data_IF_691598130423
#
_entry.id   IF_691598130423
#
_cell.length_a   1.000
_cell.length_b   1.000
_cell.length_c   1.000
_cell.angle_alpha   90.00
_cell.angle_beta   90.00
_cell.angle_gamma   90.00
#
_symmetry.space_group_name_H-M   'P 1'
#
loop_
_entity.id
_entity.type
_entity.pdbx_description
1 polymer ?
#
# COMPACT_ATOMS: atom_id res chain seq x y z
N UNK A 1 23.95 -10.07 8.02
CA UNK A 1 22.48 -9.27 7.85
C UNK A 1 22.49 -8.46 8.56
N UNK A 2 22.29 -6.43 7.97
CA UNK A 2 21.83 -5.24 8.58
C UNK A 2 20.88 -4.71 8.77
N UNK A 3 20.18 -4.11 9.52
CA UNK A 3 18.75 -3.76 9.72
C UNK A 3 18.55 -1.69 9.34
N UNK A 4 18.01 -1.88 9.71
CA UNK A 4 17.35 -0.41 9.33
C UNK A 4 16.47 0.28 10.43
N UNK A 5 17.00 0.35 11.73
CA UNK A 5 16.46 0.40 12.97
C UNK A 5 15.76 1.89 12.74
N UNK A 6 15.81 3.06 11.69
CA UNK A 6 15.71 4.36 11.51
C UNK A 6 14.27 3.96 10.88
N UNK A 7 13.84 2.80 10.25
CA UNK A 7 13.02 3.09 9.52
C UNK A 7 11.74 1.81 10.25
N UNK A 8 10.44 2.15 10.28
CA UNK A 8 9.70 1.06 9.90
C UNK A 8 8.60 0.85 8.54
N UNK A 9 8.34 -0.25 8.34
CA UNK A 9 7.17 -0.38 7.08
C UNK A 9 5.92 -1.11 7.79
N UNK A 10 4.98 -0.27 7.65
CA UNK A 10 3.80 -1.24 7.90
C UNK A 10 2.51 -0.93 7.13
N UNK A 11 1.73 -2.10 6.92
CA UNK A 11 0.58 -2.33 5.92
C UNK A 11 -0.77 -1.45 7.08
N UNK A 12 -2.01 -1.07 6.43
CA UNK A 12 -2.85 -0.97 7.27
C UNK A 12 -3.85 -1.61 6.64
N UNK A 13 -4.69 -2.16 7.40
CA UNK A 13 -5.45 -3.30 6.80
C UNK A 13 -6.97 -3.02 7.53
N UNK A 14 -7.90 -2.41 6.37
CA UNK A 14 -9.62 -2.40 6.82
C UNK A 14 -10.77 -2.29 6.25
N UNK A 15 -11.84 -3.37 7.07
CA UNK A 15 -12.82 -2.82 6.04
C UNK A 15 -13.11 -1.45 5.85
N UNK A 16 -14.18 -1.44 4.61
CA UNK A 16 -15.12 0.01 4.29
C UNK A 16 -15.51 0.45 5.11
N UNK A 17 -15.42 1.97 5.79
CA UNK A 17 -15.99 2.94 7.11
C UNK A 17 -15.57 2.46 8.15
N UNK A 18 -14.57 1.20 7.91
CA UNK A 18 -14.09 1.15 9.61
C UNK A 18 -13.16 2.53 9.98
N UNK A 19 -13.07 3.50 9.26
CA UNK A 19 -12.53 5.12 9.69
C UNK A 19 -11.14 4.85 9.63
N UNK A 20 -10.20 3.79 8.15
CA UNK A 20 -8.49 3.66 8.12
C UNK A 20 -8.03 4.92 7.57
N UNK A 21 -9.01 6.13 6.64
CA UNK A 21 -8.56 7.36 6.46
C UNK A 21 -8.36 7.98 7.32
N UNK A 22 -9.43 8.12 8.39
CA UNK A 22 -9.62 9.07 9.56
C UNK A 22 -8.53 8.94 10.52
N UNK A 23 -7.86 7.66 10.82
CA UNK A 23 -7.17 7.17 11.68
C UNK A 23 -5.67 7.50 10.90
N UNK A 24 -5.56 7.58 9.83
CA UNK A 24 -4.05 8.16 9.02
C UNK A 24 -4.23 9.65 9.18
N UNK A 25 -5.29 10.23 9.01
CA UNK A 25 -5.10 11.84 9.01
C UNK A 25 -4.88 11.69 10.66
N UNK A 26 -5.06 11.73 11.15
CA UNK A 26 -4.68 11.56 12.82
C UNK A 26 -3.40 11.64 12.78
N UNK A 27 -2.79 10.44 12.72
CA UNK A 27 -0.97 10.24 12.88
C UNK A 27 -0.33 11.35 12.06
N UNK A 28 -1.26 11.68 10.82
CA UNK A 28 -0.30 12.79 9.92
C UNK A 28 -0.32 13.86 10.69
N UNK A 29 -1.41 14.80 11.61
CA UNK A 29 -1.36 15.96 12.04
C UNK A 29 -0.34 15.67 13.46
N UNK A 30 -0.58 14.67 13.71
CA UNK A 30 -0.18 14.72 15.41
C UNK A 30 2.01 14.69 15.35
N UNK A 31 1.68 14.09 13.73
CA UNK A 31 3.34 13.86 13.97
C UNK A 31 4.06 15.22 13.13
N UNK A 32 2.66 15.91 12.83
CA UNK A 32 3.50 17.40 12.27
C UNK A 32 3.53 17.46 10.79
N UNK A 33 3.46 16.34 10.22
CA UNK A 33 3.99 15.96 8.70
C UNK A 33 2.57 16.81 7.83
N UNK A 34 1.03 17.51 8.51
CA UNK A 34 0.49 17.88 8.21
C UNK A 34 0.21 19.55 9.26
N UNK A 35 0.51 20.57 8.69
CA UNK A 35 0.86 22.04 9.55
C UNK A 35 -0.87 22.54 9.64
N UNK A 36 -0.99 22.91 10.88
CA UNK A 36 -2.28 23.08 11.21
C UNK A 36 -2.96 24.45 9.93
N UNK A 37 -2.49 24.89 9.15
CA UNK A 37 -3.04 25.93 7.90
C UNK A 37 -2.87 25.27 6.62
N UNK A 38 -2.21 24.23 6.16
CA UNK A 38 -2.89 23.41 5.28
C UNK A 38 -4.12 22.92 5.17
N UNK A 39 -5.14 23.36 4.25
CA UNK A 39 -6.67 22.99 3.76
C UNK A 39 -5.77 21.44 2.82
N UNK A 40 -6.31 20.35 3.80
CA UNK A 40 -6.30 19.13 3.27
C UNK A 40 -7.65 19.26 3.55
N UNK A 41 -7.84 18.52 2.23
CA UNK A 41 -9.15 18.04 2.03
C UNK A 41 -9.25 16.96 3.01
N UNK A 42 -10.22 16.92 3.61
CA UNK A 42 -10.72 16.19 4.62
C UNK A 42 -10.81 14.21 4.52
N UNK A 43 -10.00 14.04 3.79
CA UNK A 43 -9.55 12.90 3.56
C UNK A 43 -8.54 12.42 2.36
N UNK A 44 -7.57 12.05 3.27
CA UNK A 44 -6.28 12.08 2.28
C UNK A 44 -5.60 11.32 1.48
N UNK A 45 -6.15 9.92 2.30
CA UNK A 45 -6.13 8.88 1.42
C UNK A 45 -7.25 7.91 0.48
N UNK A 46 -8.37 8.67 0.49
CA UNK A 46 -9.40 8.50 -0.28
C UNK A 46 -9.60 9.87 -1.57
N UNK A 47 -8.50 9.77 -2.30
CA UNK A 47 -8.54 11.03 -3.07
C UNK A 47 -9.42 10.73 -4.39
N UNK A 48 -9.80 9.56 -4.60
CA UNK A 48 -10.46 9.35 -6.16
C UNK A 48 -11.60 9.39 -5.26
N UNK A 49 -13.23 10.19 -5.96
CA UNK A 49 -14.25 10.19 -5.56
C UNK A 49 -15.33 8.88 -5.90
N UNK A 50 -14.71 7.80 -6.53
CA UNK A 50 -14.93 6.41 -6.50
C UNK A 50 -14.64 5.49 -4.70
N UNK A 51 -13.55 6.17 -4.92
CA UNK A 51 -12.83 5.41 -3.23
C UNK A 51 -13.22 6.15 -2.08
N UNK A 52 -13.99 7.40 -1.95
CA UNK A 52 -14.83 8.15 -1.39
C UNK A 52 -16.43 7.55 -1.36
N UNK A 53 -16.89 7.58 -2.49
CA UNK A 53 -18.03 6.82 -2.34
C UNK A 53 -18.53 5.33 -1.79
N UNK A 54 -18.09 4.47 -2.46
CA UNK A 54 -17.77 3.10 -2.16
C UNK A 54 -17.34 2.90 -1.07
N UNK A 55 -16.47 3.53 -0.55
CA UNK A 55 -15.58 3.48 0.69
C UNK A 55 -14.88 2.84 0.98
N UNK A 56 -14.14 1.92 -0.11
CA UNK A 56 -12.93 0.73 -0.36
C UNK A 56 -11.51 1.85 -0.95
N UNK A 57 -10.64 1.07 -0.91
CA UNK A 57 -9.30 1.49 -1.03
C UNK A 57 -8.93 0.73 -2.90
N UNK A 58 -8.65 1.47 -3.80
CA UNK A 58 -8.77 0.69 -5.08
C UNK A 58 -7.04 0.68 -5.41
N UNK A 59 -6.39 1.95 -4.91
CA UNK A 59 -4.67 2.03 -4.97
C UNK A 59 -4.20 2.17 -4.07
N UNK A 60 -2.97 1.69 -4.03
CA UNK A 60 -2.42 1.91 -2.48
C UNK A 60 -1.39 2.97 -2.67
N UNK A 61 -1.60 3.67 -1.47
CA UNK A 61 -1.00 4.49 -1.40
C UNK A 61 0.39 4.65 -0.46
N UNK A 62 1.50 5.45 -0.30
CA UNK A 62 2.32 5.68 0.48
C UNK A 62 2.33 6.73 1.39
N UNK A 63 2.08 6.53 2.45
CA UNK A 63 2.20 7.57 3.51
C UNK A 63 3.53 7.46 4.42
N UNK A 64 4.24 8.40 4.66
CA UNK A 64 5.22 7.99 5.92
C UNK A 64 5.54 9.26 6.68
N UNK A 65 5.67 8.75 7.66
CA UNK A 65 5.84 10.01 9.53
C UNK A 65 7.23 9.79 10.26
N UNK A 66 7.60 10.99 10.29
CA UNK A 66 9.17 10.73 11.47
C UNK A 66 8.30 11.19 12.99
N UNK A 67 8.23 10.04 13.54
CA UNK A 67 8.32 9.67 15.11
C UNK A 67 9.68 10.30 15.57
N UNK A 68 9.57 11.49 16.62
CA UNK A 68 10.78 11.30 17.70
C UNK A 68 10.40 10.64 18.84
N UNK A 69 11.19 9.63 19.14
CA UNK A 69 11.42 8.46 20.19
C UNK A 69 11.62 9.62 21.97
N UNK A 70 10.43 9.40 22.61
CA UNK A 70 11.14 10.35 24.10
C UNK A 70 12.16 9.55 25.04
N UNK A 71 11.95 8.35 24.87
CA UNK A 71 12.90 7.56 25.12
C UNK A 71 13.50 6.64 24.55
N UNK A 72 14.76 6.46 24.48
CA UNK A 72 15.76 5.63 23.63
C UNK A 72 15.57 4.23 24.54
N UNK A 73 14.73 3.67 24.82
CA UNK A 73 14.83 2.53 25.60
C UNK A 73 14.55 1.28 24.70
N UNK A 74 16.03 0.21 25.19
CA UNK A 74 15.71 -0.83 24.54
C UNK A 74 14.08 -1.72 24.48
N UNK A 75 13.71 -1.93 23.92
CA UNK A 75 12.34 -2.75 24.43
C UNK A 75 11.49 -2.94 22.63
N UNK A 76 11.70 -4.39 22.41
CA UNK A 76 11.45 -4.69 20.80
C UNK A 76 11.05 -6.71 21.84
N UNK A 77 9.84 -6.89 21.26
CA UNK A 77 9.26 -8.12 21.78
C UNK A 77 9.22 -9.07 20.46
N UNK A 78 9.70 -8.62 18.79
CA UNK A 78 9.95 -9.15 18.22
C UNK A 78 10.61 -9.82 17.75
N UNK A 79 10.98 -11.39 17.55
CA UNK A 79 12.43 -12.09 17.36
C UNK A 79 13.15 -12.18 16.43
N UNK A 80 11.70 -12.00 15.32
CA UNK A 80 12.40 -12.34 13.97
C UNK A 80 11.87 -11.39 13.01
N UNK A 81 12.12 -10.92 11.95
CA UNK A 81 11.53 -10.35 10.95
C UNK A 81 10.14 -11.26 9.83
N UNK A 82 9.51 -10.74 9.52
CA UNK A 82 8.52 -11.55 8.09
C UNK A 82 9.55 -12.36 7.51
N UNK A 83 10.62 -12.08 6.94
CA UNK A 83 11.04 -12.48 5.82
C UNK A 83 11.83 -14.03 6.18
N UNK A 84 11.83 -13.51 8.14
CA UNK A 84 12.54 -15.37 8.99
C UNK A 84 14.03 -14.89 9.60
N UNK A 85 14.15 -13.42 9.15
CA UNK A 85 15.47 -13.21 9.93
C UNK A 85 15.26 -12.60 11.12
N UNK A 86 16.29 -13.05 11.78
CA UNK A 86 16.33 -13.39 13.70
C UNK A 86 16.51 -11.95 13.80
N UNK A 87 16.50 -11.40 15.03
CA UNK A 87 16.83 -10.32 15.22
C UNK A 87 17.78 -10.02 16.39
N UNK A 88 18.72 -9.21 16.83
CA UNK A 88 19.38 -9.24 17.83
C UNK A 88 18.81 -8.98 19.10
N UNK A 89 19.04 -9.78 20.34
CA UNK A 89 18.58 -9.64 21.82
C UNK A 89 17.94 -8.00 21.55
N UNK A 90 18.26 -7.29 21.57
CA UNK A 90 18.02 -5.69 21.58
C UNK A 90 18.61 -4.78 21.11
N UNK A 91 18.08 -3.85 21.21
CA UNK A 91 19.00 -2.35 19.74
C UNK A 91 17.77 -1.32 20.35
N UNK A 92 18.84 -0.63 20.44
CA UNK A 92 18.45 1.31 20.51
C UNK A 92 18.06 1.73 19.67
N UNK A 93 16.46 2.37 19.45
CA UNK A 93 16.14 2.84 18.14
C UNK A 93 16.55 4.44 17.99
N UNK A 94 17.04 5.01 16.76
CA UNK A 94 17.45 6.68 17.08
C UNK A 94 16.34 7.28 17.32
N UNK A 95 16.67 8.26 17.69
CA UNK A 95 16.34 9.80 17.99
C UNK A 95 14.86 10.11 17.21
N UNK A 96 15.08 9.40 16.22
CA UNK A 96 14.32 9.36 14.85
C UNK A 96 14.12 8.35 14.45
N UNK A 97 12.67 8.21 13.89
CA UNK A 97 12.31 6.87 13.51
C UNK A 97 10.90 7.34 12.57
N UNK A 98 11.46 6.67 10.83
CA UNK A 98 11.04 7.19 10.10
C UNK A 98 9.67 5.71 9.29
N UNK A 99 8.13 5.79 9.58
CA UNK A 99 7.15 4.92 10.07
C UNK A 99 6.71 5.52 8.37
N UNK A 100 6.49 4.45 7.54
CA UNK A 100 5.91 4.07 6.03
C UNK A 100 4.70 3.23 6.30
N UNK A 101 3.67 4.30 6.61
CA UNK A 101 2.26 3.09 6.45
C UNK A 101 1.75 3.17 4.59
N UNK A 102 1.46 2.01 4.66
CA UNK A 102 1.20 1.70 3.25
C UNK A 102 -0.33 1.06 3.11
N UNK A 103 -1.41 1.79 2.41
CA UNK A 103 -2.73 1.26 1.98
C UNK A 103 -3.05 0.61 1.61
N UNK A 104 -3.76 -0.16 1.88
CA UNK A 104 -3.88 -1.96 1.46
C UNK A 104 -5.52 -1.61 0.77
N UNK A 105 -5.63 -1.99 -1.18
CA UNK A 105 -6.93 -2.63 -1.10
C UNK A 105 -7.00 -3.72 -0.06
N UNK A 106 -8.71 -3.53 -0.15
CA UNK A 106 -9.74 -4.36 1.12
C UNK A 106 -10.11 -5.30 0.18
N UNK A 107 -10.82 -5.33 -1.05
CA UNK A 107 -11.36 -5.94 -1.67
C UNK A 107 -11.02 -7.55 -2.50
N UNK A 108 -11.37 -8.39 -2.33
CA UNK A 108 -10.58 -9.56 -3.33
C UNK A 108 -9.93 -9.69 -4.98
N UNK A 109 -10.73 -8.66 -5.51
CA UNK A 109 -10.67 -7.82 -6.80
C UNK A 109 -9.05 -7.30 -7.14
N UNK A 110 -8.43 -6.70 -6.26
CA UNK A 110 -7.15 -6.72 -5.69
C UNK A 110 -6.26 -7.48 -5.31
N UNK A 111 -6.55 -8.74 -5.44
CA UNK A 111 -5.55 -9.31 -4.31
C UNK A 111 -4.23 -9.69 -4.98
N UNK A 112 -3.88 -9.48 -6.13
CA UNK A 112 -2.21 -9.38 -6.76
C UNK A 112 -1.81 -8.05 -6.59
N UNK A 113 -2.32 -7.20 -6.26
CA UNK A 113 -2.09 -5.44 -5.74
C UNK A 113 -1.13 -5.66 -4.10
N UNK A 114 -2.67 -6.36 -3.18
CA UNK A 114 -2.46 -6.45 -1.34
C UNK A 114 -1.50 -7.55 -1.93
N UNK A 115 -0.59 -8.85 -1.95
CA UNK A 115 0.61 -9.13 -1.88
C UNK A 115 1.79 -8.47 -2.33
N UNK A 116 1.85 -7.65 -3.56
CA UNK A 116 2.63 -6.64 -3.64
C UNK A 116 2.50 -5.51 -2.83
N UNK A 117 1.60 -4.81 -2.55
CA UNK A 117 2.51 -3.94 -1.24
C UNK A 117 2.48 -5.02 0.19
N UNK A 118 2.17 -5.71 0.68
CA UNK A 118 2.68 -6.89 1.89
C UNK A 118 4.01 -7.23 1.57
N UNK A 119 4.16 -7.01 0.53
CA UNK A 119 6.14 -7.67 0.38
C UNK A 119 6.98 -6.43 1.10
N UNK A 120 6.51 -5.16 0.61
CA UNK A 120 6.65 -4.00 0.94
C UNK A 120 7.32 -3.88 2.32
N UNK A 121 6.00 -4.14 3.61
CA UNK A 121 6.12 -4.15 4.70
C UNK A 121 6.62 -4.88 5.46
N UNK A 122 6.87 -5.17 7.19
CA UNK A 122 7.06 -6.21 7.86
C UNK A 122 5.65 -6.54 9.04
N UNK A 123 5.16 -5.47 8.87
CA UNK A 123 3.97 -5.28 10.13
C UNK A 123 2.81 -4.95 9.62
N UNK A 124 1.45 -5.29 10.09
CA UNK A 124 0.09 -4.96 9.49
C UNK A 124 -0.46 -4.13 11.05
N UNK A 125 -1.04 -3.22 10.38
CA UNK A 125 -2.37 -2.96 11.52
C UNK A 125 -3.34 -3.02 10.90
N UNK A 126 -4.10 -3.88 12.02
CA UNK A 126 -5.42 -4.72 11.79
C UNK A 126 -6.36 -3.72 12.32
N UNK A 127 -7.13 -2.56 11.34
CA UNK A 127 -8.35 -1.80 11.87
C UNK A 127 -9.54 -2.47 12.34
N UNK A 128 -10.43 -2.64 12.96
CA UNK A 128 -11.55 -2.99 13.47
C UNK A 128 -12.29 -2.40 13.83
N UNK A 129 -13.76 -2.07 12.96
CA UNK A 129 -14.96 -1.33 13.97
C UNK A 129 -15.30 -1.94 15.21
N UNK A 130 -15.74 -1.07 16.35
CA UNK A 130 -15.75 -1.47 17.45
C UNK A 130 -17.39 -1.96 17.65
N UNK A 131 -18.19 -1.48 16.90
CA UNK A 131 -19.84 -2.15 16.85
C UNK A 131 -19.69 -3.10 15.44
N UNK A 132 -18.94 -2.96 14.73
CA UNK A 132 -19.36 -4.17 13.53
C UNK A 132 -18.62 -5.53 13.92
N UNK A 133 -17.34 -5.24 14.23
CA UNK A 133 -16.35 -6.21 14.21
C UNK A 133 -16.18 -6.32 12.72
N UNK A 134 -15.46 -7.54 12.40
CA UNK A 134 -14.79 -8.32 11.50
C UNK A 134 -15.27 -8.73 10.54
N UNK A 135 -14.99 -7.89 8.98
CA UNK A 135 -15.63 -8.30 7.92
C UNK A 135 -14.80 -9.24 7.01
N UNK A 136 -15.83 -9.82 5.82
CA UNK A 136 -15.20 -10.58 5.29
C UNK A 136 -14.10 -9.59 4.41
N UNK A 137 -13.91 -8.95 4.05
CA UNK A 137 -13.23 -7.95 3.10
C UNK A 137 -11.74 -8.33 3.65
N UNK A 138 -11.86 -7.70 5.27
CA UNK A 138 -10.25 -7.86 5.98
C UNK A 138 -9.95 -8.76 6.42
N UNK A 139 -10.80 -10.17 6.47
CA UNK A 139 -10.09 -11.82 6.11
C UNK A 139 -9.65 -11.79 4.99
N UNK A 140 -9.55 -11.48 4.24
CA UNK A 140 -8.87 -12.28 2.52
C UNK A 140 -7.77 -11.51 2.94
N UNK A 141 -7.23 -10.02 3.18
CA UNK A 141 -6.45 -9.24 3.08
C UNK A 141 -5.46 -10.02 4.32
N UNK A 142 -6.07 -9.93 5.57
CA UNK A 142 -5.51 -10.55 6.51
C UNK A 142 -5.38 -11.68 6.34
N UNK A 143 -5.71 -12.89 5.85
CA UNK A 143 -4.97 -13.65 5.39
C UNK A 143 -3.99 -13.81 4.69
N UNK A 144 -3.46 -13.41 3.29
CA UNK A 144 -2.27 -12.82 2.71
C UNK A 144 -1.08 -12.35 3.78
N UNK A 145 -1.57 -11.77 5.23
CA UNK A 145 -0.87 -11.19 5.72
C UNK A 145 -0.20 -12.22 6.75
N UNK A 146 -0.48 -12.80 6.84
CA UNK A 146 -0.29 -14.14 8.31
C UNK A 146 0.44 -15.11 7.60
N UNK A 147 -0.14 -15.42 6.05
CA UNK A 147 1.20 -16.50 5.82
C UNK A 147 2.01 -16.05 5.14
N UNK A 148 2.43 -14.55 5.04
CA UNK A 148 4.39 -14.19 4.79
C UNK A 148 4.61 -13.64 6.14
N UNK A 149 3.82 -13.98 7.11
CA UNK A 149 4.48 -13.91 8.64
C UNK A 149 4.50 -12.60 9.63
N UNK A 150 3.64 -11.52 8.30
CA UNK A 150 3.82 -10.42 9.05
C UNK A 150 3.13 -10.27 10.40
N UNK A 151 4.04 -9.55 11.23
CA UNK A 151 3.27 -9.04 12.55
C UNK A 151 2.42 -8.14 12.63
N UNK A 152 1.00 -8.58 12.90
CA UNK A 152 -0.35 -7.69 13.38
C UNK A 152 -0.51 -7.09 15.10
N UNK A 153 -0.70 -5.71 14.62
CA UNK A 153 -1.09 -5.07 15.54
C UNK A 153 -2.77 -4.64 15.26
N UNK A 154 -3.12 -4.55 16.62
CA UNK A 154 -4.78 -4.75 16.17
C UNK A 154 -5.35 -3.39 16.85
N UNK A 155 -6.30 -2.63 16.04
CA UNK A 155 -6.71 -1.71 16.91
C UNK A 155 -8.14 -1.64 16.23
N UNK A 156 -9.11 -1.64 17.83
CA UNK A 156 -10.79 -0.97 17.57
C UNK A 156 -10.71 -0.47 18.02
N UNK A 157 -11.49 0.16 17.15
CA UNK A 157 -11.46 1.95 16.41
C UNK A 157 -13.56 1.91 16.52
N UNK A 158 -13.34 3.20 16.43
CA UNK A 158 -14.87 4.20 16.79
C UNK A 158 -15.14 3.70 18.17
N UNK A 159 -14.45 3.69 19.42
CA UNK A 159 -14.86 2.93 20.71
C UNK A 159 -15.74 4.64 21.06
N UNK A 160 -15.97 5.34 20.76
CA UNK A 160 -16.47 6.95 20.96
C UNK A 160 -17.93 6.55 20.49
N UNK A 161 -18.28 5.58 19.55
CA UNK A 161 -19.70 5.27 19.29
C UNK A 161 -20.67 4.36 20.48
N UNK A 162 -22.08 5.09 20.61
CA UNK A 162 -22.76 4.61 21.89
C UNK A 162 -23.04 2.90 21.64
N UNK A 163 -23.25 2.71 20.51
CA UNK A 163 -23.22 0.99 20.60
C UNK A 163 -22.04 -0.07 20.11
N UNK A 164 -20.98 0.82 20.16
CA UNK A 164 -19.24 0.02 20.79
C UNK A 164 -19.58 -1.09 21.90
N UNK A 165 -18.87 -2.49 21.33
CA UNK A 165 -18.82 -3.24 21.34
C UNK A 165 -17.71 -3.97 21.73
N UNK A 166 -16.31 -3.24 22.22
CA UNK A 166 -14.91 -3.62 22.24
C UNK A 166 -14.32 -5.11 22.35
N UNK A 167 -15.34 -5.38 23.67
CA UNK A 167 -14.41 -6.41 24.62
C UNK A 167 -15.07 -7.97 23.65
N UNK A 168 -16.49 -8.04 22.65
CA UNK A 168 -16.69 -8.30 21.91
C UNK A 168 -15.87 -8.79 21.06
N UNK A 169 -16.02 -7.66 20.14
CA UNK A 169 -15.53 -7.62 18.88
C UNK A 169 -13.94 -8.16 18.63
N UNK A 170 -13.04 -7.57 20.16
CA UNK A 170 -11.63 -8.49 20.09
C UNK A 170 -12.04 -10.05 20.38
N UNK A 171 -12.62 -10.50 20.51
CA UNK A 171 -12.61 -11.88 20.99
C UNK A 171 -13.15 -12.72 19.38
N UNK A 172 -13.63 -11.98 18.49
CA UNK A 172 -14.40 -11.72 17.42
C UNK A 172 -13.32 -12.05 16.45
N UNK A 173 -11.92 -10.90 16.45
CA UNK A 173 -10.92 -10.87 15.89
C UNK A 173 -9.81 -11.78 16.33
N UNK A 174 -10.05 -12.43 17.60
CA UNK A 174 -9.21 -13.43 18.15
C UNK A 174 -9.43 -15.09 17.26
N UNK A 175 -10.81 -15.30 17.53
CA UNK A 175 -11.27 -16.04 16.56
C UNK A 175 -11.00 -15.85 14.82
N UNK A 176 -11.11 -14.95 14.55
CA UNK A 176 -10.97 -14.95 12.94
C UNK A 176 -9.56 -15.37 12.80
N UNK A 177 -8.43 -15.00 14.16
CA UNK A 177 -7.06 -15.16 14.01
C UNK A 177 -6.81 -16.31 13.76
N UNK A 178 -7.47 -17.02 14.66
CA UNK A 178 -7.47 -18.49 14.83
C UNK A 178 -7.66 -19.29 13.45
N UNK A 179 -9.34 -19.41 13.47
CA UNK A 179 -9.29 -19.55 11.82
C UNK A 179 -8.51 -19.22 10.75
N UNK A 180 -7.88 -18.48 10.76
CA UNK A 180 -6.92 -18.10 9.47
C UNK A 180 -5.55 -18.75 9.78
N UNK A 181 -5.42 -19.17 10.70
CA UNK A 181 -4.26 -19.99 10.72
C UNK A 181 -2.78 -18.94 11.14
N UNK A 182 -3.28 -17.96 12.05
CA UNK A 182 -2.36 -16.97 12.99
C UNK A 182 -1.39 -18.14 14.02
N UNK A 183 0.28 -17.89 13.60
CA UNK A 183 1.09 -18.51 14.68
C UNK A 183 0.88 -18.03 15.80
N UNK A 184 1.60 -18.54 16.99
CA UNK A 184 1.68 -18.51 18.29
C UNK A 184 2.27 -16.20 18.26
N UNK A 185 3.35 -16.43 17.77
CA UNK A 185 3.93 -15.05 17.64
C UNK A 185 2.95 -13.86 17.09
N UNK A 186 2.05 -14.43 16.25
CA UNK A 186 1.06 -13.34 15.30
C UNK A 186 -0.11 -13.18 16.33
N UNK A 187 -0.55 -14.07 17.03
CA UNK A 187 -1.35 -14.30 17.69
C UNK A 187 -1.31 -13.54 19.63
N UNK A 188 0.24 -13.23 19.96
CA UNK A 188 0.21 -12.51 20.50
C UNK A 188 0.84 -10.60 19.76
N UNK A 189 -0.62 -10.15 19.77
CA UNK A 189 -0.56 -8.95 19.04
C UNK A 189 -0.93 -8.11 20.23
N UNK A 190 -0.34 -6.14 20.13
CA UNK A 190 -0.35 -5.22 20.56
C UNK A 190 -1.97 -4.52 20.56
N UNK A 191 -3.07 -4.50 21.55
CA UNK A 191 -4.04 -4.15 21.62
C UNK A 191 -4.36 -3.01 21.95
N UNK A 192 -5.05 -2.21 20.71
CA UNK A 192 -5.15 -0.51 21.09
C UNK A 192 -6.24 -0.09 20.72
N UNK A 193 -7.28 0.83 21.49
CA UNK A 193 -8.32 1.04 21.26
C UNK A 193 -8.45 2.72 20.61
N UNK A 194 -9.31 3.09 19.78
CA UNK A 194 -8.99 4.24 19.14
C UNK A 194 -10.14 5.31 18.73
N UNK A 195 -10.28 6.24 18.59
CA UNK A 195 -11.30 6.77 17.86
C UNK A 195 -10.70 8.11 16.97
N UNK A 196 -10.72 7.48 15.49
CA UNK A 196 -9.58 8.01 14.49
C UNK A 196 -10.37 9.65 14.48
N UNK A 197 -11.54 9.40 14.76
CA UNK A 197 -12.20 11.06 14.37
C UNK A 197 -12.47 11.81 15.45
N UNK A 198 -11.52 11.78 17.00
CA UNK A 198 -11.73 12.40 17.91
C UNK A 198 -9.57 12.53 18.25
N UNK A 199 -9.44 11.62 17.16
CA UNK A 199 -7.88 11.93 16.83
C UNK A 199 -6.79 11.03 18.25
N UNK A 200 -7.48 10.15 19.00
CA UNK A 200 -6.76 9.40 20.15
C UNK A 200 -6.92 7.72 19.64
N UNK A 201 -5.58 7.26 20.46
CA UNK A 201 -5.36 5.52 20.62
C UNK A 201 -4.79 5.50 22.01
N UNK A 202 -5.70 4.79 22.79
CA UNK A 202 -5.74 3.99 24.15
C UNK A 202 -5.01 2.83 24.10
N UNK A 203 -4.15 2.58 25.50
CA UNK A 203 -3.41 0.84 25.58
C UNK A 203 -4.72 0.16 26.25
N UNK A 204 -5.85 0.77 27.20
CA UNK A 204 -7.21 0.38 27.47
C UNK A 204 -8.09 1.16 27.43
N UNK A 205 -9.20 0.50 28.43
CA UNK A 205 -10.10 1.71 27.81
C UNK A 205 -10.91 2.84 28.97
N UNK A 206 -10.21 2.25 30.04
CA UNK A 206 -10.27 3.36 30.46
C UNK A 206 -9.33 4.66 30.91
N UNK A 207 -7.89 4.36 29.74
CA UNK A 207 -7.08 5.09 29.49
C UNK A 207 -7.64 6.39 28.90
N UNK A 208 -7.19 7.68 29.21
CA UNK A 208 -7.58 8.83 29.08
C UNK A 208 -6.50 9.52 28.38
N UNK A 209 -5.84 9.15 27.50
CA UNK A 209 -5.19 9.80 26.57
C UNK A 209 -5.71 10.45 25.04
N UNK A 210 -5.48 11.06 24.67
CA UNK A 210 -5.97 11.93 23.89
C UNK A 210 -4.80 12.51 22.36
N UNK A 211 -4.37 11.46 22.70
CA UNK A 211 -3.02 11.40 21.15
C UNK A 211 -3.18 10.19 20.97
N UNK A 212 -2.20 10.07 19.94
CA UNK A 212 -1.79 8.80 18.71
C UNK A 212 -0.34 8.28 19.29
N UNK A 213 0.01 8.40 20.36
CA UNK A 213 1.47 8.29 20.67
C UNK A 213 1.57 6.69 21.20
N UNK A 214 0.31 5.96 21.94
CA UNK A 214 0.29 4.34 21.88
C UNK A 214 0.74 4.05 20.77
N UNK A 215 -0.29 4.08 19.70
CA UNK A 215 0.45 3.46 18.33
C UNK A 215 1.53 3.15 17.60
N UNK A 216 2.15 4.74 17.85
CA UNK A 216 3.84 4.56 17.09
C UNK A 216 4.55 4.04 18.01
N UNK A 217 4.39 3.90 19.23
CA UNK A 217 5.19 2.80 20.36
C UNK A 217 4.71 1.40 20.25
N UNK A 218 4.02 1.00 20.00
CA UNK A 218 3.15 -0.73 19.38
C UNK A 218 4.11 -0.63 18.21
N UNK A 219 4.30 0.18 17.25
CA UNK A 219 4.69 -0.14 16.02
C UNK A 219 5.97 -0.40 16.11
N UNK A 220 6.84 0.66 16.91
CA UNK A 220 8.48 0.41 17.52
C UNK A 220 9.08 -0.71 18.40
N UNK A 221 7.78 -1.29 19.05
CA UNK A 221 8.23 -2.46 19.90
C UNK A 221 7.45 -3.71 19.02
N UNK A 222 6.65 -3.57 18.55
CA UNK A 222 6.37 -5.45 17.80
C UNK A 222 6.72 -5.22 16.63
N UNK A 223 7.06 -4.09 15.62
CA UNK A 223 7.05 -4.35 14.07
C UNK A 223 8.42 -3.93 13.87
N UNK A 224 9.25 -5.30 13.33
CA UNK A 224 10.51 -4.94 13.28
C UNK A 224 10.94 -4.26 12.42
N UNK A 225 11.90 -4.03 12.26
CA UNK A 225 13.08 -2.98 11.28
C UNK A 225 13.19 -3.93 9.83
N UNK A 226 13.26 -3.10 8.61
CA UNK A 226 13.21 -3.87 7.88
C UNK A 226 14.82 -4.44 7.56
N UNK A 227 14.99 -5.62 6.85
CA UNK A 227 16.01 -6.19 6.58
C UNK A 227 16.60 -5.70 5.29
N UNK A 228 18.26 -4.88 5.63
CA UNK A 228 18.78 -4.62 4.33
C UNK A 228 20.20 -4.28 4.73
N UNK A 229 21.31 -5.28 3.83
CA UNK A 229 22.53 -4.49 3.58
C UNK A 229 22.89 -3.30 2.60
N UNK A 230 23.27 -2.20 3.10
CA UNK A 230 23.08 -1.00 2.43
C UNK A 230 24.74 -1.21 1.56
N UNK A 231 25.61 -1.94 1.67
CA UNK A 231 26.73 -2.46 1.17
C UNK A 231 26.94 -3.51 0.10
N UNK A 232 25.47 -4.28 -0.03
CA UNK A 232 25.48 -4.91 -1.03
C UNK A 232 25.18 -4.06 -2.18
N UNK A 233 25.14 -4.98 -3.29
CA UNK A 233 25.02 -5.16 -4.62
C UNK A 233 22.92 -4.53 -4.87
N UNK A 234 22.98 -3.82 -5.13
CA UNK A 234 21.27 -2.65 -5.54
C UNK A 234 21.07 -4.36 -6.15
N UNK A 235 19.56 -4.23 -5.35
CA UNK A 235 18.47 -5.04 -5.83
C UNK A 235 17.01 -4.49 -5.04
N UNK A 236 15.84 -4.03 -5.95
CA UNK A 236 15.05 -3.18 -5.98
C UNK A 236 14.08 -4.13 -6.97
N UNK A 237 12.96 -4.70 -6.00
CA UNK A 237 11.66 -5.21 -6.75
C UNK A 237 10.77 -3.89 -7.18
N UNK A 238 10.03 -3.97 -8.45
CA UNK A 238 9.10 -2.87 -8.84
C UNK A 238 7.45 -3.81 -8.56
N UNK A 239 7.30 -3.18 -7.23
CA UNK A 239 5.90 -3.72 -6.65
C UNK A 239 4.64 -3.36 -7.25
N UNK A 240 5.09 -1.83 -7.86
CA UNK A 240 4.09 -0.86 -7.74
C UNK A 240 4.70 0.09 -9.14
N UNK A 241 3.55 0.43 -9.92
CA UNK A 241 4.00 1.41 -10.95
C UNK A 241 3.05 2.57 -11.01
N UNK A 242 3.66 3.76 -10.90
CA UNK A 242 2.79 5.32 -11.40
C UNK A 242 3.57 5.90 -12.22
N UNK A 243 3.01 6.53 -13.21
CA UNK A 243 2.98 7.33 -14.26
C UNK A 243 2.93 8.68 -14.00
N UNK A 244 3.75 9.49 -14.70
CA UNK A 244 4.25 10.90 -14.81
C UNK A 244 4.20 11.44 -16.51
N UNK A 245 3.52 12.32 -16.45
CA UNK A 245 3.66 12.96 -18.26
C UNK A 245 5.32 13.62 -18.42
N UNK A 246 6.05 13.89 -17.31
CA UNK A 246 7.76 14.36 -18.19
C UNK A 246 7.98 13.24 -17.63
N UNK A 247 7.87 12.27 -16.94
CA UNK A 247 9.46 11.73 -16.43
C UNK A 247 9.14 10.10 -17.05
N UNK A 248 7.87 10.00 -17.57
CA UNK A 248 7.18 8.30 -17.83
C UNK A 248 6.47 7.71 -16.33
N UNK A 249 6.78 6.30 -17.02
CA UNK A 249 6.57 5.38 -15.61
C UNK A 249 7.75 5.43 -14.62
N UNK A 250 7.17 5.16 -13.20
CA UNK A 250 7.94 5.37 -12.04
C UNK A 250 7.82 4.15 -11.74
N UNK A 251 8.76 3.02 -11.25
CA UNK A 251 8.48 1.98 -10.60
C UNK A 251 8.89 1.78 -9.35
N UNK A 252 8.15 1.73 -8.21
CA UNK A 252 7.71 1.52 -6.66
C UNK A 252 8.28 0.54 -6.16
N UNK A 253 9.06 0.59 -4.82
CA UNK A 253 9.38 -0.75 -4.30
C UNK A 253 10.48 0.02 -3.27
N UNK A 254 10.44 -1.22 -2.54
CA UNK A 254 11.20 -1.69 -1.19
C UNK A 254 12.74 -2.06 -2.05
N UNK A 255 13.84 -1.25 -1.51
CA UNK A 255 15.27 -1.61 -1.89
C UNK A 255 15.46 -2.78 -0.73
N UNK A 256 15.83 -4.07 -1.31
CA UNK A 256 15.96 -4.70 0.12
C UNK A 256 17.26 -4.66 0.03
N UNK A 257 18.09 -4.93 -0.67
CA UNK A 257 19.49 -4.50 -0.60
C UNK A 257 20.65 -3.52 -1.33
N UNK A 258 21.90 -3.10 -1.27
CA UNK A 258 22.19 -1.81 -1.49
C UNK A 258 21.99 -0.65 -1.37
N UNK A 259 22.42 0.25 -2.52
CA UNK A 259 21.67 1.79 -2.26
C UNK A 259 21.53 2.24 -3.98
N UNK A 260 20.65 3.08 -4.52
CA UNK A 260 20.19 3.74 -5.36
C UNK A 260 20.64 5.16 -5.92
N UNK A 261 21.46 5.59 -6.58
CA UNK A 261 20.95 7.25 -6.67
C UNK A 261 20.98 7.21 -7.91
N UNK A 262 20.24 8.89 -7.79
CA UNK A 262 20.03 9.49 -8.92
C UNK A 262 21.44 9.64 -9.98
N UNK A 263 21.33 9.34 -11.32
CA UNK A 263 22.04 9.75 -12.53
C UNK A 263 23.07 8.29 -12.20
N UNK A 264 22.81 7.16 -11.77
CA UNK A 264 23.34 5.84 -11.54
C UNK A 264 23.13 4.86 -12.55
N UNK A 265 24.13 4.35 -13.13
CA UNK A 265 23.78 3.21 -14.38
C UNK A 265 23.37 2.17 -13.52
N UNK A 266 22.40 1.31 -14.00
CA UNK A 266 21.45 0.22 -13.61
C UNK A 266 21.48 -0.93 -14.32
N UNK A 267 21.24 -2.22 -14.01
CA UNK A 267 20.10 -2.80 -14.59
C UNK A 267 18.93 -3.17 -14.34
N UNK A 268 18.02 -3.05 -15.29
CA UNK A 268 16.67 -3.58 -14.92
C UNK A 268 16.88 -4.47 -15.89
N UNK A 269 16.20 -5.74 -14.89
CA UNK A 269 16.04 -7.47 -15.00
C UNK A 269 14.93 -7.36 -15.37
N UNK A 270 14.23 -7.33 -16.65
CA UNK A 270 12.53 -7.97 -16.82
C UNK A 270 12.14 -9.21 -16.39
N UNK A 271 11.15 -9.33 -16.33
CA UNK A 271 10.29 -10.70 -15.91
C UNK A 271 10.59 -11.77 -16.84
N UNK A 272 10.67 -11.70 -17.76
CA UNK A 272 11.69 -12.66 -18.82
C UNK A 272 13.02 -13.40 -18.33
N UNK A 273 13.56 -12.35 -17.62
CA UNK A 273 15.37 -12.46 -17.04
C UNK A 273 15.84 -11.71 -17.98
N UNK A 274 15.42 -11.11 -19.09
CA UNK A 274 16.47 -10.17 -20.04
C UNK A 274 17.17 -8.57 -19.53
N UNK A 275 18.40 -8.58 -19.23
CA UNK A 275 18.81 -7.73 -18.47
C UNK A 275 18.74 -6.32 -19.24
N UNK A 276 18.46 -5.05 -19.19
CA UNK A 276 18.12 -4.02 -19.64
C UNK A 276 19.47 -2.76 -18.93
N UNK A 277 20.12 -2.48 -19.63
CA UNK A 277 20.87 -1.19 -19.06
C UNK A 277 20.25 -0.37 -19.05
N UNK A 278 20.65 0.66 -18.29
CA UNK A 278 19.79 2.07 -18.26
C UNK A 278 20.54 3.15 -17.03
N UNK A 279 20.16 4.04 -16.71
CA UNK A 279 20.31 5.28 -15.88
C UNK A 279 19.20 5.72 -15.21
N UNK A 280 19.40 6.23 -13.77
CA UNK A 280 18.32 6.44 -12.71
C UNK A 280 18.54 8.21 -13.20
N UNK A 281 17.18 8.34 -13.78
CA UNK A 281 16.80 9.35 -14.13
C UNK A 281 16.26 10.53 -13.02
N UNK A 282 15.36 9.59 -12.41
CA UNK A 282 14.85 10.39 -11.14
C UNK A 282 14.23 9.64 -9.89
N UNK A 283 14.71 9.63 -8.49
CA UNK A 283 14.69 8.76 -7.86
C UNK A 283 13.76 9.83 -6.27
N UNK A 284 12.62 9.14 -5.78
CA UNK A 284 11.79 10.03 -5.27
C UNK A 284 11.52 9.09 -3.84
N UNK A 285 11.60 9.73 -2.67
CA UNK A 285 11.35 9.04 -1.74
C UNK A 285 9.34 9.23 -0.93
N UNK A 286 9.28 8.93 -0.51
CA UNK A 286 7.90 9.05 0.42
C UNK A 286 8.13 10.19 1.93
N UNK A 287 7.48 11.40 1.81
CA UNK A 287 7.40 12.23 3.04
C UNK A 287 6.47 12.82 3.04
N UNK A 288 5.84 12.45 4.59
CA UNK A 288 4.56 12.61 4.42
C UNK A 288 3.10 12.44 3.74
N UNK A 289 2.65 13.14 2.98
CA UNK A 289 1.65 13.20 1.48
C UNK A 289 2.54 13.04 0.14
N UNK A 290 3.58 13.25 0.20
CA UNK A 290 4.35 14.04 -1.18
C UNK A 290 5.62 12.87 -1.28
N UNK A 291 5.87 13.22 -2.39
CA UNK A 291 7.37 12.58 -3.20
C UNK A 291 8.27 13.78 -2.92
N UNK A 292 9.83 13.20 -2.33
CA UNK A 292 10.57 14.43 -2.34
C UNK A 292 11.90 13.31 -2.88
N UNK A 293 12.22 14.50 -4.27
CA UNK A 293 13.54 14.14 -5.08
C UNK A 293 14.36 13.65 -3.46
N UNK A 294 15.78 12.47 -3.85
CA UNK A 294 16.80 12.44 -3.26
C UNK A 294 17.62 12.17 -4.15
N UNK A 295 18.92 12.50 -3.61
CA UNK A 295 20.10 11.95 -4.27
C UNK A 295 20.81 10.18 -4.39
N UNK A 296 20.00 9.72 -2.92
CA UNK A 296 20.34 8.59 -2.37
C UNK A 296 19.36 8.13 -1.96
N UNK A 297 19.27 6.88 -2.06
CA UNK A 297 18.27 6.15 -1.01
C UNK A 297 18.90 4.51 -1.19
N UNK A 298 18.59 4.32 0.61
CA UNK A 298 19.34 2.25 0.97
C UNK A 298 18.50 1.45 0.99
N UNK A 299 18.83 0.38 1.40
CA UNK A 299 18.47 -1.14 1.51
C UNK A 299 17.30 -0.59 3.11
N UNK A 300 15.94 -0.98 2.62
CA UNK A 300 14.62 -0.42 3.80
C UNK A 300 13.58 0.67 2.96
N UNK A 301 14.90 1.64 2.48
CA UNK A 301 13.37 2.49 1.77
C UNK A 301 12.83 2.38 0.93
N UNK A 302 11.28 2.62 1.02
CA UNK A 302 10.65 2.33 -0.67
C UNK A 302 10.14 3.77 -0.96
N UNK A 303 10.48 3.26 -2.02
CA UNK A 303 11.34 4.98 -3.34
C UNK A 303 10.75 4.72 -4.81
N UNK A 304 10.03 5.58 -5.20
CA UNK A 304 10.04 5.25 -6.99
C UNK A 304 10.70 5.88 -7.75
N UNK A 305 11.31 5.10 -8.39
CA UNK A 305 12.45 5.29 -9.63
C UNK A 305 11.69 5.66 -11.06
N UNK A 306 12.55 6.38 -12.09
CA UNK A 306 12.44 6.42 -13.07
C UNK A 306 13.52 6.54 -13.34
N UNK A 307 13.86 5.82 -15.07
CA UNK A 307 14.98 5.71 -15.72
C UNK A 307 14.73 4.99 -16.64
N UNK A 308 13.38 3.97 -17.05
CA UNK A 308 13.18 2.78 -18.24
C UNK A 308 11.39 3.89 -18.85
N UNK A 309 11.73 4.15 -19.82
CA UNK A 309 10.13 4.47 -20.33
C UNK A 309 8.94 3.66 -19.83
N UNK A 310 9.66 2.10 -20.09
CA UNK A 310 8.45 0.60 -20.48
C UNK A 310 8.95 -0.32 -18.67
N UNK A 311 8.74 0.42 -17.58
CA UNK A 311 9.21 -0.06 -15.90
C UNK A 311 7.89 -1.07 -16.33
N UNK A 312 8.10 -2.31 -15.39
CA UNK A 312 6.53 -3.03 -15.18
C UNK A 312 7.15 -3.61 -13.76
N UNK A 313 5.39 -4.21 -13.31
CA UNK A 313 6.03 -5.05 -11.89
C UNK A 313 6.51 -6.44 -12.14
N UNK A 314 7.01 -6.72 -10.99
CA UNK A 314 8.00 -8.21 -11.17
C UNK A 314 8.90 -7.69 -11.81
N UNK A 315 9.62 -6.77 -12.48
CA UNK A 315 10.77 -6.31 -12.85
C UNK A 315 11.67 -6.12 -11.47
N UNK A 316 13.33 -6.14 -11.24
CA UNK A 316 13.79 -5.93 -10.63
C UNK A 316 15.41 -5.07 -10.89
N UNK A 317 15.44 -4.13 -10.48
CA UNK A 317 15.86 -2.69 -10.72
C UNK A 317 17.63 -3.34 -9.66
N UNK A 318 18.74 -3.34 -10.40
CA UNK A 318 20.04 -3.95 -9.82
C UNK A 318 21.14 -3.43 -10.04
N UNK A 319 21.89 -3.73 -9.59
CA UNK A 319 23.44 -3.25 -9.63
C UNK A 319 24.17 -3.66 -10.90
N UNK A 320 24.73 -2.75 -11.43
CA UNK A 320 25.67 -2.94 -13.22
C UNK A 320 26.38 -3.73 -13.37
N UNK A 321 27.16 -4.04 -12.55
CA UNK A 321 28.71 -5.46 -12.04
C UNK A 321 27.86 -6.65 -11.83
N UNK A 322 27.33 -6.60 -11.30
CA UNK A 322 26.98 -7.72 -10.32
C UNK A 322 25.01 -7.91 -10.26
N UNK A 323 24.42 -8.28 -11.39
CA UNK A 323 22.98 -7.56 -12.03
C UNK A 323 22.18 -9.16 -11.05
N UNK A 324 21.34 -8.99 -10.13
CA UNK A 324 20.97 -10.35 -9.71
C UNK A 324 19.34 -9.63 -9.36
N UNK A 325 18.08 -10.97 -10.15
CA UNK A 325 17.09 -10.93 -9.92
C UNK A 325 16.45 -11.11 -8.84
N UNK A 326 15.51 -10.59 -8.10
CA UNK A 326 14.35 -10.91 -7.01
C UNK A 326 13.56 -11.68 -7.97
N UNK A 327 12.63 -12.62 -7.04
CA UNK A 327 11.47 -13.62 -7.32
C UNK A 327 10.47 -12.56 -7.69
N UNK A 328 9.83 -12.81 -8.92
CA UNK A 328 8.78 -11.46 -8.74
C UNK A 328 7.52 -12.17 -8.08
N UNK A 329 6.31 -11.18 -7.55
CA UNK A 329 5.35 -11.52 -6.21
C UNK A 329 4.57 -12.27 -8.10
N UNK A 330 3.60 -12.82 -8.35
CA UNK A 330 2.42 -13.56 -9.05
C UNK A 330 1.61 -12.63 -9.09
N UNK A 331 1.65 -11.85 -10.81
CA UNK A 331 0.50 -11.25 -10.95
C UNK A 331 -0.77 -12.27 -11.73
N UNK A 332 -1.52 -11.72 -10.86
CA UNK A 332 -2.86 -12.98 -11.06
C UNK A 332 -3.33 -12.47 -12.39
N UNK A 333 -4.43 -13.43 -13.28
CA UNK A 333 -4.68 -12.71 -14.55
C UNK A 333 -5.38 -12.49 -14.29
N UNK A 334 -6.39 -11.84 -15.69
CA UNK A 334 -8.08 -10.89 -15.78
C UNK A 334 -8.27 -12.54 -15.25
N UNK A 335 -9.94 -12.66 -14.92
CA UNK A 335 -10.80 -14.01 -15.01
C UNK A 335 -12.59 -13.84 -15.43
N UNK A 336 -12.73 -12.33 -15.69
CA UNK A 336 -14.03 -11.42 -16.18
C UNK A 336 -13.54 -10.82 -17.38
N UNK A 337 -14.36 -11.35 -18.74
CA UNK A 337 -14.00 -10.29 -20.10
C UNK A 337 -15.62 -9.91 -19.91
N UNK A 338 -15.77 -8.71 -20.63
CA UNK A 338 -16.68 -8.17 -21.44
C UNK A 338 -16.39 -7.22 -22.19
N UNK A 339 -17.68 -6.81 -23.44
CA UNK A 339 -17.67 -6.12 -24.67
C UNK A 339 -18.10 -5.18 -24.10
N UNK A 340 -17.06 -4.19 -24.61
CA UNK A 340 -17.43 -2.87 -24.03
C UNK A 340 -17.21 -1.84 -25.91
N UNK A 341 -18.20 -1.39 -25.96
CA UNK A 341 -19.05 -1.12 -27.33
C UNK A 341 -19.35 0.91 -27.39
N UNK A 342 -18.95 1.15 -28.17
CA UNK A 342 -19.48 2.45 -28.95
C UNK A 342 -20.47 2.92 -28.64
N UNK A 343 -21.28 3.92 -27.79
CA UNK A 343 -23.07 3.85 -28.06
C UNK A 343 -23.88 4.73 -29.46
N UNK A 344 -23.73 3.67 -29.95
CA UNK A 344 -24.50 3.80 -31.51
C UNK A 344 -26.06 3.87 -31.29
N UNK A 345 -26.68 4.29 -30.52
CA UNK A 345 -28.38 4.48 -29.91
C UNK A 345 -29.05 6.13 -30.17
N UNK A 346 -30.17 6.22 -30.67
CA UNK A 346 -30.78 7.53 -30.73
C UNK A 346 -30.06 8.80 -29.57
N UNK A 347 -29.57 8.47 -28.47
CA UNK A 347 -29.37 9.00 -27.38
C UNK A 347 -27.86 9.63 -27.22
N UNK A 348 -27.19 9.02 -28.29
CA UNK A 348 -25.64 8.84 -28.14
C UNK A 348 -24.98 10.09 -28.29
N UNK A 349 -24.25 10.66 -27.18
CA UNK A 349 -23.93 12.12 -27.41
C UNK A 349 -24.65 13.37 -26.51
N UNK A 350 -25.67 12.60 -26.13
CA UNK A 350 -26.25 13.48 -25.29
C UNK A 350 -26.47 13.78 -23.58
N UNK A 351 -25.37 12.60 -23.21
CA UNK A 351 -24.73 12.76 -21.77
C UNK A 351 -23.52 12.77 -21.73
N UNK A 352 -22.50 12.09 -22.38
CA UNK A 352 -21.31 12.19 -22.66
C UNK A 352 -20.59 13.07 -23.86
N UNK A 353 -18.91 13.01 -24.22
CA UNK A 353 -18.60 14.33 -24.90
C UNK A 353 -17.96 13.08 -25.54
N UNK A 354 -17.38 12.13 -24.94
CA UNK A 354 -16.34 10.65 -25.55
C UNK A 354 -16.97 9.46 -25.77
N UNK A 355 -16.81 9.70 -27.28
CA UNK A 355 -18.38 8.73 -28.27
C UNK A 355 -18.04 7.93 -29.50
N UNK A 356 -16.81 8.27 -29.62
CA UNK A 356 -16.08 7.40 -30.73
C UNK A 356 -15.36 6.55 -29.93
N UNK A 357 -14.85 5.16 -30.87
CA UNK A 357 -14.59 4.18 -30.51
C UNK A 357 -12.45 4.79 -30.50
N UNK A 358 -12.10 5.54 -30.71
CA UNK A 358 -11.08 6.03 -31.16
C UNK A 358 -10.71 7.19 -29.61
N UNK A 359 -11.69 7.65 -28.85
CA UNK A 359 -11.44 8.28 -27.45
C UNK A 359 -11.62 6.90 -26.67
N UNK A 360 -12.37 5.84 -26.94
CA UNK A 360 -12.55 4.70 -26.30
C UNK A 360 -11.42 4.03 -26.00
N UNK A 361 -10.76 3.84 -27.49
CA UNK A 361 -9.39 3.13 -27.44
C UNK A 361 -8.01 3.42 -26.76
N UNK A 362 -8.14 5.35 -26.70
CA UNK A 362 -7.26 6.05 -26.13
C UNK A 362 -7.04 5.67 -24.79
N UNK A 363 -8.47 5.58 -24.33
CA UNK A 363 -9.03 5.68 -22.76
C UNK A 363 -8.21 4.30 -21.93
N UNK A 364 -9.09 3.25 -22.82
CA UNK A 364 -8.56 1.76 -22.01
C UNK A 364 -7.07 1.84 -22.24
N UNK A 365 -6.05 1.96 -23.37
CA UNK A 365 -4.61 2.25 -23.39
C UNK A 365 -4.03 3.01 -22.21
N UNK A 366 -4.90 4.00 -21.89
CA UNK A 366 -3.97 4.66 -20.83
C UNK A 366 -4.31 4.00 -19.16
N UNK A 367 -5.56 3.33 -19.15
CA UNK A 367 -5.72 2.47 -18.17
C UNK A 367 -4.47 1.37 -18.22
N UNK A 368 -4.17 0.89 -19.15
CA UNK A 368 -3.65 -0.14 -19.32
C UNK A 368 -2.07 0.19 -18.98
N UNK A 369 -1.43 1.48 -18.91
CA UNK A 369 -0.23 1.93 -18.86
C UNK A 369 -0.31 1.93 -16.66
N UNK A 370 -1.61 1.72 -16.48
CA UNK A 370 -1.68 1.73 -14.19
C UNK A 370 -1.95 0.57 -14.02
N UNK A 371 -3.29 0.03 -15.01
CA UNK A 371 -3.17 -1.65 -14.18
C UNK A 371 -3.10 -2.54 -15.38
N UNK A 372 -1.88 -3.11 -14.40
CA UNK A 372 -1.66 -4.44 -14.84
C UNK A 372 -2.76 -5.49 -14.68
N UNK A 373 -3.38 -5.27 -14.05
CA UNK A 373 -4.81 -6.60 -13.98
C UNK A 373 -5.48 -6.57 -15.13
N UNK A 374 -5.88 -5.32 -15.86
CA UNK A 374 -6.60 -4.97 -17.02
C UNK A 374 -6.27 -5.44 -18.40
N UNK A 375 -7.07 -5.99 -19.42
CA UNK A 375 -6.72 -7.09 -20.98
C UNK A 375 -7.33 -6.00 -21.92
N UNK A 376 -7.03 -5.90 -22.62
CA UNK A 376 -8.16 -4.85 -23.75
C UNK A 376 -7.48 -5.69 -24.79
N UNK A 377 -8.78 -6.23 -25.56
CA UNK A 377 -7.73 -6.88 -27.21
C UNK A 377 -9.13 -6.20 -28.03
N UNK A 378 -9.11 -5.92 -28.99
CA UNK A 378 -9.41 -5.21 -30.41
C UNK A 378 -10.19 -6.85 -30.59
N UNK A 379 -11.41 -6.05 -31.17
CA UNK A 379 -12.43 -7.26 -31.86
C UNK A 379 -12.70 -7.01 -33.58
N UNK A 380 -13.45 -8.25 -33.91
CA UNK A 380 -13.59 -7.69 -35.64
C UNK A 380 -14.05 -6.75 -36.02
N UNK A 381 -14.91 -6.18 -35.07
CA UNK A 381 -15.70 -5.25 -35.27
C UNK A 381 -14.60 -3.76 -34.47
N UNK A 382 -14.66 -2.68 -35.33
CA UNK A 382 -13.95 -1.30 -35.25
C UNK A 382 -14.51 -0.62 -33.62
N UNK A 383 -15.79 -0.66 -33.28
CA UNK A 383 -17.00 -0.02 -32.22
C UNK A 383 -17.08 -0.89 -31.25
N UNK A 384 -15.87 -2.37 -30.90
CA UNK A 384 -15.85 -3.10 -30.01
C UNK A 384 -14.68 -3.50 -29.51
N UNK A 385 -14.49 -3.59 -28.11
CA UNK A 385 -13.55 -3.92 -27.52
C UNK A 385 -13.78 -5.41 -26.07
N UNK A 386 -13.08 -6.01 -26.59
CA UNK A 386 -12.79 -7.05 -25.41
C UNK A 386 -12.22 -6.96 -24.31
N UNK A 387 -12.82 -6.33 -22.64
CA UNK A 387 -11.81 -5.74 -21.54
C UNK A 387 -12.10 -6.74 -20.96
N UNK A 388 -10.98 -7.30 -20.40
CA UNK A 388 -10.98 -8.39 -19.77
C UNK A 388 -10.10 -7.60 -17.91
N UNK A 389 -11.15 -7.85 -16.75
CA UNK A 389 -10.14 -7.53 -15.43
C UNK A 389 -10.42 -8.51 -14.92
N UNK A 390 -10.21 -8.54 -13.26
CA UNK A 390 -9.94 -9.46 -11.92
C UNK A 390 -11.00 -9.91 -11.78
N UNK A 391 -12.47 -8.83 -12.17
CA UNK A 391 -13.80 -8.93 -11.74
C UNK A 391 -14.69 -8.06 -11.74
N UNK A 392 -16.17 -8.13 -11.34
CA UNK A 392 -17.11 -7.34 -11.77
C UNK A 392 -16.79 -6.10 -11.02
N UNK A 393 -16.08 -5.69 -9.67
CA UNK A 393 -16.04 -4.63 -9.51
C UNK A 393 -15.16 -3.50 -9.89
N UNK A 394 -13.73 -4.64 -10.24
CA UNK A 394 -12.49 -3.61 -11.12
C UNK A 394 -13.47 -3.25 -12.03
N UNK A 395 -13.72 -3.73 -13.10
CA UNK A 395 -14.29 -3.41 -14.14
C UNK A 395 -15.36 -2.28 -14.61
N UNK A 396 -16.27 -2.55 -13.46
CA UNK A 396 -17.49 -1.25 -12.65
C UNK A 396 -16.33 -0.21 -12.31
N UNK A 397 -15.62 -0.06 -11.46
CA UNK A 397 -14.75 1.24 -11.25
C UNK A 397 -14.26 1.83 -12.43
N UNK A 398 -13.65 1.16 -13.36
CA UNK A 398 -13.29 1.71 -14.42
C UNK A 398 -13.98 2.21 -15.89
N UNK A 399 -15.56 1.66 -15.33
CA UNK A 399 -16.63 2.21 -16.31
C UNK A 399 -17.20 3.15 -15.61
N UNK A 400 -17.13 3.46 -14.40
CA UNK A 400 -17.81 4.60 -13.69
C UNK A 400 -16.80 5.78 -13.75
N UNK A 401 -15.13 5.31 -13.71
CA UNK A 401 -14.27 6.61 -14.06
C UNK A 401 -14.81 6.68 -14.93
N UNK A 402 -14.78 6.14 -16.21
CA UNK A 402 -14.74 6.70 -17.28
C UNK A 402 -16.19 8.04 -17.74
N UNK A 403 -17.57 7.00 -16.90
CA UNK A 403 -18.63 8.01 -17.18
C UNK A 403 -18.89 9.01 -16.49
N UNK A 404 -17.20 9.48 -15.44
CA UNK A 404 -17.81 10.64 -14.82
C UNK A 404 -16.43 11.45 -15.63
N UNK A 405 -15.62 11.07 -16.31
CA UNK A 405 -14.67 11.56 -17.34
C UNK A 405 -16.16 11.83 -18.64
N UNK A 406 -16.94 11.83 -18.83
CA UNK A 406 -17.72 12.22 -19.99
C UNK A 406 -17.98 11.09 -21.07
N UNK A 407 -17.37 9.96 -20.71
CA UNK A 407 -17.73 8.85 -21.79
C UNK A 407 -18.53 8.03 -21.37
N UNK A 408 -19.51 7.58 -22.91
CA UNK A 408 -20.89 7.43 -22.65
C UNK A 408 -21.28 5.76 -23.71
#
# INVERSE_FOLDING_TARGET
MQFRYDIRNVAIIAHVDHGKTTLVDALLKQAGAIRANQQVDERVMDSNDLERERGITILAKNTSVRYVVDAPGAHHEATHTASGHDLPAAFIHPSEVKINIVDTPGHADFGGEVERVLSMVEGVILLVDAAEGPMPQTRFVLRKALILGLLPIVIINKIDRHDARPQEVLNDVFDLMIELGASDEQLDFPILYASGRAGYVRTSLEDTNNDVQPLFDAILKKIPPPPGNADGPLQLLVSAIDYNDYVGRLGIGRIQRGRIRQGEDVVLILRDGTPKKGRVSRLTIFEGLKREEVGEAAAGEIVAVAGFVDVEIGETFSDAISPERLEPIAIDEPTVSMFWLVNDSPFAGTEGKFVTSRNLMERLERELRKDVALGVKETNLPDRFEVSGRGELHLSILAENMRREGYE
#
